data_IF_131022925511
#
_entry.id   IF_131022925511
#
_cell.length_a   1.000
_cell.length_b   1.000
_cell.length_c   1.000
_cell.angle_alpha   90.00
_cell.angle_beta   90.00
_cell.angle_gamma   90.00
#
_symmetry.space_group_name_H-M   'P 1'
#
loop_
_entity.id
_entity.type
_entity.pdbx_description
1 polymer ?
#
# COMPACT_ATOMS: atom_id res chain seq x y z
N UNK A 1 -17.26 -25.65 9.72
CA UNK A 1 -17.08 -24.44 8.72
C UNK A 1 -17.98 -23.42 9.36
N UNK A 2 -17.63 -22.27 9.51
CA UNK A 2 -18.41 -20.67 9.77
C UNK A 2 -19.12 -20.56 8.32
N UNK A 3 -20.80 -21.14 8.38
CA UNK A 3 -21.40 -20.83 7.25
C UNK A 3 -21.94 -19.69 7.16
N UNK A 4 -22.60 -18.96 6.34
CA UNK A 4 -23.09 -17.85 5.88
C UNK A 4 -24.04 -16.95 7.00
N UNK A 5 -24.37 -17.69 8.38
CA UNK A 5 -25.12 -17.20 8.95
C UNK A 5 -24.25 -17.27 10.68
N UNK A 6 -23.63 -17.99 10.46
CA UNK A 6 -22.55 -17.36 11.74
C UNK A 6 -21.58 -16.71 11.17
N UNK A 7 -20.96 -16.41 10.09
CA UNK A 7 -20.18 -15.15 10.08
C UNK A 7 -21.35 -13.99 10.21
N UNK A 8 -22.32 -13.54 9.96
CA UNK A 8 -22.90 -12.72 10.48
C UNK A 8 -22.92 -12.23 12.00
N UNK A 9 -23.11 -12.90 12.96
CA UNK A 9 -22.84 -13.13 14.14
C UNK A 9 -21.66 -11.64 14.56
N UNK A 10 -20.57 -11.83 13.55
CA UNK A 10 -19.46 -11.06 13.87
C UNK A 10 -19.58 -9.76 13.79
N UNK A 11 -19.44 -8.56 14.80
CA UNK A 11 -19.67 -7.47 14.88
C UNK A 11 -19.26 -6.80 13.13
N UNK A 12 -19.97 -5.91 12.77
CA UNK A 12 -19.43 -5.22 11.56
C UNK A 12 -19.73 -6.06 10.50
N UNK A 13 -19.97 -7.61 10.12
CA UNK A 13 -20.16 -8.04 9.16
C UNK A 13 -21.48 -8.15 8.85
N UNK A 14 -21.58 -8.27 7.98
CA UNK A 14 -23.01 -7.85 7.09
C UNK A 14 -22.80 -8.77 5.89
N UNK A 15 -24.29 -9.03 5.16
CA UNK A 15 -24.62 -10.01 4.42
C UNK A 15 -23.40 -10.15 3.45
N UNK A 16 -23.19 -8.83 2.60
CA UNK A 16 -21.80 -8.76 1.72
C UNK A 16 -20.35 -8.98 2.08
N UNK A 17 -20.03 -8.98 3.14
CA UNK A 17 -18.85 -9.68 3.69
C UNK A 17 -19.04 -10.61 4.26
N UNK A 18 -20.03 -11.33 4.75
CA UNK A 18 -19.68 -12.87 5.22
C UNK A 18 -20.02 -13.73 3.51
N UNK A 19 -20.89 -13.48 2.44
CA UNK A 19 -21.05 -13.87 1.15
C UNK A 19 -19.36 -13.74 0.59
N UNK A 20 -18.79 -12.63 0.43
CA UNK A 20 -17.47 -12.50 0.31
C UNK A 20 -16.56 -13.17 1.00
N UNK A 21 -16.48 -14.25 2.07
CA UNK A 21 -15.85 -14.98 3.18
C UNK A 21 -16.28 -16.08 2.81
N UNK A 22 -17.64 -16.46 2.37
CA UNK A 22 -17.96 -17.92 1.95
C UNK A 22 -16.91 -18.05 0.41
N UNK A 23 -17.38 -17.17 -0.28
CA UNK A 23 -16.96 -17.05 -1.75
C UNK A 23 -15.08 -17.73 -1.91
N UNK A 24 -14.32 -16.65 -0.57
CA UNK A 24 -12.74 -16.94 -0.72
C UNK A 24 -12.90 -18.40 0.04
N UNK A 25 -13.75 -18.97 0.97
CA UNK A 25 -13.06 -20.19 1.87
C UNK A 25 -13.67 -21.33 1.05
N UNK A 26 -14.48 -21.47 -0.54
CA UNK A 26 -14.62 -22.15 -1.04
C UNK A 26 -14.36 -22.36 -2.17
N UNK A 27 -13.67 -21.03 -3.06
CA UNK A 27 -12.79 -21.34 -3.85
C UNK A 27 -11.48 -20.66 -4.34
N UNK A 28 -11.14 -19.94 -3.03
CA UNK A 28 -9.45 -19.55 -2.99
C UNK A 28 -9.87 -17.77 -3.29
N UNK A 29 -10.98 -16.98 -3.41
CA UNK A 29 -10.85 -15.78 -4.52
C UNK A 29 -12.36 -15.20 -4.23
N UNK A 30 -12.30 -13.59 -4.55
CA UNK A 30 -13.90 -13.23 -4.38
C UNK A 30 -13.73 -12.43 -5.78
N UNK A 31 -15.01 -12.69 -6.46
CA UNK A 31 -14.97 -12.30 -8.02
C UNK A 31 -15.05 -10.53 -8.08
N UNK A 32 -15.63 -10.46 -6.89
CA UNK A 32 -15.95 -8.78 -7.14
C UNK A 32 -14.77 -8.07 -6.97
N UNK A 33 -13.41 -8.88 -5.80
CA UNK A 33 -12.19 -8.49 -6.07
C UNK A 33 -11.32 -8.68 -7.08
N UNK A 34 -11.56 -9.46 -7.76
CA UNK A 34 -10.95 -9.70 -8.93
C UNK A 34 -11.36 -8.46 -10.13
N UNK A 35 -12.59 -8.55 -10.75
CA UNK A 35 -13.00 -7.46 -11.14
C UNK A 35 -12.63 -6.30 -11.21
N UNK A 36 -12.61 -6.01 -9.65
CA UNK A 36 -12.12 -4.21 -9.68
C UNK A 36 -10.80 -4.33 -10.14
N UNK A 37 -9.91 -5.42 -9.41
CA UNK A 37 -8.51 -5.56 -9.25
C UNK A 37 -7.99 -5.25 -10.90
N UNK A 38 -8.56 -6.21 -11.88
CA UNK A 38 -8.53 -6.12 -13.44
C UNK A 38 -8.90 -4.60 -13.96
N UNK A 39 -9.89 -3.77 -13.49
CA UNK A 39 -10.23 -2.36 -13.84
C UNK A 39 -9.24 -1.19 -13.55
N UNK A 40 -8.66 -1.77 -12.80
CA UNK A 40 -7.08 -0.71 -11.83
C UNK A 40 -5.81 -0.91 -12.78
N UNK A 41 -5.22 -0.12 -13.96
CA UNK A 41 -4.26 -0.59 -14.39
C UNK A 41 -3.15 -1.12 -13.46
N UNK A 42 -2.36 -1.35 -14.15
CA UNK A 42 -1.01 -2.56 -13.59
C UNK A 42 0.19 -1.55 -12.94
N UNK A 43 0.06 -0.79 -13.57
CA UNK A 43 1.25 0.76 -13.05
C UNK A 43 0.59 1.29 -11.91
N UNK A 44 -1.26 1.85 -11.66
CA UNK A 44 -1.39 2.57 -10.87
C UNK A 44 -1.14 1.92 -9.66
N UNK A 45 -1.70 0.63 -9.46
CA UNK A 45 -0.96 -0.48 -8.61
C UNK A 45 0.14 -0.60 -8.05
N UNK A 46 1.21 -0.90 -9.26
CA UNK A 46 2.78 -0.74 -9.10
C UNK A 46 3.11 0.53 -8.03
N UNK A 47 2.37 1.70 -8.49
CA UNK A 47 2.63 2.99 -7.43
C UNK A 47 2.04 3.18 -6.26
N UNK A 48 1.00 2.51 -6.06
CA UNK A 48 0.56 2.50 -4.94
C UNK A 48 1.01 1.45 -3.83
N UNK A 49 2.05 0.72 -4.25
CA UNK A 49 3.15 0.17 -3.30
C UNK A 49 3.71 1.20 -1.94
N UNK A 50 4.46 2.69 -2.97
CA UNK A 50 5.02 3.69 -2.96
C UNK A 50 4.34 4.01 -1.06
N UNK A 51 4.94 4.07 -0.16
CA UNK A 51 4.04 4.53 1.16
C UNK A 51 4.31 6.15 0.74
N UNK A 52 2.92 6.56 1.26
CA UNK A 52 2.52 7.92 1.12
C UNK A 52 1.65 8.21 -0.50
N UNK A 53 2.11 7.20 -0.95
CA UNK A 53 1.34 7.30 -2.56
C UNK A 53 0.00 6.52 -2.52
N UNK A 54 -1.25 7.23 -2.32
CA UNK A 54 -2.47 6.64 -2.15
C UNK A 54 -3.14 6.35 -3.83
N UNK A 55 -4.13 5.53 -3.80
CA UNK A 55 -4.55 5.25 -4.95
C UNK A 55 -4.87 6.51 -5.99
N UNK A 56 -5.23 7.73 -5.22
CA UNK A 56 -6.13 8.57 -6.02
C UNK A 56 -4.97 9.34 -6.73
N UNK A 57 -3.36 9.70 -6.05
CA UNK A 57 -2.71 10.26 -6.45
C UNK A 57 -1.79 9.17 -7.84
N UNK A 58 -1.56 7.92 -7.42
CA UNK A 58 -1.43 7.08 -8.55
C UNK A 58 -1.88 7.25 -9.96
N UNK A 59 -3.62 7.78 -9.51
CA UNK A 59 -4.25 7.30 -10.63
C UNK A 59 -4.18 8.47 -11.46
N UNK A 60 -3.79 9.71 -11.28
CA UNK A 60 -3.21 11.31 -11.72
C UNK A 60 -2.24 11.19 -11.96
N UNK A 61 -1.16 10.35 -11.67
CA UNK A 61 0.08 10.18 -12.05
C UNK A 61 0.14 9.54 -13.48
N UNK A 62 -0.83 8.38 -13.65
CA UNK A 62 -1.07 7.70 -14.91
C UNK A 62 -1.75 8.21 -16.07
N UNK A 63 -2.60 8.82 -15.85
CA UNK A 63 -3.56 9.27 -16.43
C UNK A 63 -2.86 10.96 -17.12
N UNK A 64 -2.42 11.69 -16.35
CA UNK A 64 -1.79 13.02 -16.90
C UNK A 64 -0.53 12.64 -17.17
N UNK A 65 0.31 11.50 -17.06
CA UNK A 65 2.00 11.81 -17.02
C UNK A 65 2.69 10.67 -17.78
N UNK A 66 1.56 9.89 -17.66
CA UNK A 66 1.58 8.22 -18.04
C UNK A 66 2.41 7.37 -17.91
N UNK A 67 2.43 8.09 -16.39
CA UNK A 67 3.50 7.18 -15.17
C UNK A 67 3.06 5.52 -14.80
N UNK A 68 3.68 4.50 -15.14
CA UNK A 68 2.93 3.12 -14.63
C UNK A 68 4.32 2.30 -13.77
N UNK A 69 5.49 3.43 -13.77
CA UNK A 69 6.53 2.43 -12.84
C UNK A 69 7.09 3.68 -12.22
N UNK A 70 7.97 2.36 -10.48
CA UNK A 70 8.73 3.61 -10.16
C UNK A 70 9.74 4.14 -10.58
N UNK A 71 10.18 3.50 -11.67
CA UNK A 71 11.66 4.05 -12.48
C UNK A 71 10.60 5.11 -13.08
N UNK A 72 10.01 5.12 -14.22
CA UNK A 72 9.55 6.54 -14.39
C UNK A 72 8.64 7.66 -13.37
N UNK A 73 8.43 7.07 -12.52
CA UNK A 73 8.51 8.44 -11.18
C UNK A 73 9.24 9.12 -11.31
N UNK A 74 10.45 8.08 -11.07
CA UNK A 74 11.29 9.17 -10.49
C UNK A 74 12.33 10.35 -11.59
N UNK A 75 12.05 9.56 -12.92
CA UNK A 75 12.18 10.10 -14.44
C UNK A 75 11.30 12.19 -13.88
N UNK A 76 10.27 11.28 -14.03
CA UNK A 76 9.02 12.68 -14.11
C UNK A 76 9.24 13.52 -12.39
N UNK A 77 9.91 13.49 -11.67
CA UNK A 77 10.36 13.94 -10.47
C UNK A 77 11.90 14.51 -11.06
N UNK A 78 12.61 13.80 -11.45
CA UNK A 78 13.89 14.83 -11.90
C UNK A 78 13.36 15.72 -13.29
N UNK A 79 12.60 15.58 -13.79
CA UNK A 79 12.18 16.10 -15.31
C UNK A 79 11.39 17.71 -14.40
N UNK A 80 10.51 17.59 -13.26
CA UNK A 80 10.13 18.39 -12.28
C UNK A 80 8.71 18.82 -13.20
N UNK A 81 8.21 17.42 -13.35
CA UNK A 81 6.84 17.57 -14.32
C UNK A 81 5.63 17.35 -13.21
N UNK A 82 6.13 17.03 -12.00
CA UNK A 82 5.04 16.91 -11.09
C UNK A 82 4.23 17.79 -10.43
N UNK A 83 5.36 19.22 -10.75
CA UNK A 83 4.88 20.31 -10.21
C UNK A 83 4.19 20.98 -10.95
N UNK A 84 3.46 20.75 -12.35
CA UNK A 84 2.55 21.04 -12.94
C UNK A 84 1.10 20.08 -12.80
N UNK A 85 1.11 19.51 -11.72
CA UNK A 85 -0.09 18.96 -11.52
C UNK A 85 -0.24 19.17 -9.91
N UNK A 86 -1.56 19.87 -9.94
CA UNK A 86 -2.48 19.90 -8.88
C UNK A 86 -2.63 19.25 -7.91
N UNK A 87 -2.00 19.11 -6.39
CA UNK A 87 -1.86 17.96 -5.45
C UNK A 87 -0.16 17.87 -5.33
N UNK A 88 0.60 17.96 -6.21
CA UNK A 88 2.13 17.70 -6.37
C UNK A 88 2.95 18.44 -5.93
N UNK A 89 2.88 19.38 -4.95
CA UNK A 89 3.75 20.65 -4.76
C UNK A 89 4.94 19.91 -4.30
N UNK A 90 5.98 20.61 -3.85
CA UNK A 90 7.55 20.16 -3.54
C UNK A 90 7.39 19.20 -2.23
N UNK A 91 6.61 19.30 -1.39
CA UNK A 91 6.17 18.32 -0.14
C UNK A 91 6.02 17.53 -0.62
N UNK A 92 5.11 16.64 -1.51
CA UNK A 92 4.42 15.76 -2.23
C UNK A 92 5.84 15.10 -2.78
N UNK A 93 6.31 15.47 -3.35
CA UNK A 93 7.72 15.14 -4.13
C UNK A 93 8.47 14.86 -3.19
N UNK A 94 8.83 15.25 -2.51
CA UNK A 94 10.02 15.01 -0.78
C UNK A 94 9.16 13.87 -0.29
N UNK A 95 7.89 13.50 0.10
CA UNK A 95 7.49 12.50 0.20
C UNK A 95 7.50 11.21 -0.36
N UNK A 96 7.20 11.63 -1.72
CA UNK A 96 7.07 10.38 -2.51
C UNK A 96 8.63 9.76 -2.84
N UNK A 97 9.68 10.50 -3.11
CA UNK A 97 10.97 10.10 -2.85
C UNK A 97 11.29 9.23 -1.39
N UNK A 98 10.92 9.85 -0.81
CA UNK A 98 11.09 9.12 0.61
C UNK A 98 10.31 7.77 0.69
N UNK A 99 9.06 7.95 0.04
CA UNK A 99 8.49 6.16 0.22
C UNK A 99 9.26 5.55 -0.70
N UNK A 100 9.28 5.80 -1.68
CA UNK A 100 10.38 5.24 -3.00
C UNK A 100 11.70 4.40 -2.50
N UNK A 101 12.74 5.45 -1.31
CA UNK A 101 13.84 5.03 -0.50
C UNK A 101 12.82 3.86 0.07
N UNK A 102 12.29 3.81 1.26
CA UNK A 102 11.34 3.02 1.99
C UNK A 102 10.68 1.88 1.58
N UNK A 103 10.25 1.23 0.35
CA UNK A 103 10.13 0.42 -1.02
C UNK A 103 11.46 -0.08 -1.21
N UNK A 104 12.25 0.46 -1.11
CA UNK A 104 13.12 -0.07 -1.79
C UNK A 104 14.40 -0.97 -0.85
N UNK A 105 13.93 0.06 0.74
CA UNK A 105 14.83 -0.88 1.53
C UNK A 105 14.13 -2.04 1.80
N UNK A 106 12.88 -2.22 1.99
CA UNK A 106 11.88 -3.15 2.69
C UNK A 106 12.48 -4.67 1.84
N UNK A 107 13.20 -4.86 0.90
CA UNK A 107 13.65 -6.07 0.67
C UNK A 107 14.96 -6.45 0.87
N UNK A 108 15.41 -5.25 1.75
CA UNK A 108 17.05 -5.73 2.22
C UNK A 108 17.07 -6.33 3.35
N UNK A 109 18.21 -7.31 3.14
CA UNK A 109 18.32 -7.62 4.61
C UNK A 109 19.28 -6.56 5.48
N UNK A 110 19.10 -7.44 7.20
CA UNK A 110 20.33 -6.43 7.16
C UNK A 110 21.26 -7.45 8.64
N UNK A 111 22.44 -6.78 8.48
CA UNK A 111 23.06 -7.57 9.97
C UNK A 111 22.31 -7.72 11.28
N UNK A 112 22.48 -9.33 11.54
CA UNK A 112 21.69 -9.19 12.93
C UNK A 112 22.38 -8.38 14.22
N UNK A 113 23.80 -8.38 14.38
CA UNK A 113 23.95 -7.27 15.60
C UNK A 113 23.88 -5.50 15.20
N UNK A 114 23.74 -4.97 14.30
CA UNK A 114 22.81 -4.01 13.59
C UNK A 114 21.28 -4.19 14.25
N UNK A 115 20.58 -5.08 13.55
CA UNK A 115 19.21 -4.65 13.89
C UNK A 115 18.87 -5.17 15.62
N UNK A 116 19.62 -6.21 16.08
CA UNK A 116 19.76 -6.20 17.37
C UNK A 116 19.66 -5.11 18.56
N UNK A 117 20.86 -4.47 18.23
CA UNK A 117 20.65 -2.75 18.92
C UNK A 117 20.18 -1.74 18.76
N UNK A 118 19.19 -2.19 17.74
CA UNK A 118 18.21 -0.97 17.39
C UNK A 118 16.64 -1.74 17.85
N UNK A 119 16.64 -3.01 17.98
CA UNK A 119 15.59 -3.72 17.87
C UNK A 119 15.53 -4.05 19.94
N UNK A 120 16.68 -3.91 20.40
CA UNK A 120 16.84 -3.66 22.40
C UNK A 120 15.82 -2.07 22.66
N UNK A 121 16.53 -1.26 21.74
CA UNK A 121 16.09 -0.04 22.16
C UNK A 121 14.50 0.21 22.37
N UNK A 122 14.11 -0.02 20.93
CA UNK A 122 12.64 -0.51 21.03
C UNK A 122 12.24 -1.44 21.91
N UNK A 123 12.25 -2.31 22.61
CA UNK A 123 11.77 -3.38 23.57
C UNK A 123 11.91 -1.68 25.10
N UNK A 124 13.17 -1.70 25.07
CA UNK A 124 13.22 -1.12 26.53
C UNK A 124 11.95 0.46 26.27
N UNK A 125 12.15 0.91 25.46
CA UNK A 125 10.67 1.97 25.26
C UNK A 125 9.46 1.23 25.72
N UNK A 126 9.46 0.28 24.86
CA UNK A 126 7.92 -0.44 25.12
C UNK A 126 7.39 -0.65 26.33
N UNK A 127 8.37 -1.19 27.24
CA UNK A 127 8.81 -1.82 28.74
C UNK A 127 8.30 -0.47 29.75
N UNK A 128 8.61 0.83 28.98
CA UNK A 128 8.11 1.82 29.85
C UNK A 128 6.81 2.18 29.53
N UNK A 129 6.12 1.74 29.00
CA UNK A 129 4.34 1.77 28.63
C UNK A 129 3.88 1.08 30.16
N UNK A 130 2.90 1.49 30.10
CA UNK A 130 2.00 0.64 31.26
C UNK A 130 0.86 -0.03 30.51
N UNK A 131 0.63 -1.45 30.68
CA UNK A 131 -0.31 -1.88 29.91
C UNK A 131 -1.96 -2.00 30.26
#
# INVERSE_FOLDING_TARGET
GLDAKGLREIPNVGRSIAEKVVAYLSTGHVPDIEARRAAVPAGVRALTAIPGLGPRKAHVLYEELGVSSVEQLEEAIREERLRDLKGFGEQSERNILHGISVLRNADGRILLGAATDVAEQIVAEMERIPG
#
